data_IF_648583965826
#
_entry.id   IF_648583965826
#
_cell.length_a   1.000
_cell.length_b   1.000
_cell.length_c   1.000
_cell.angle_alpha   90.00
_cell.angle_beta   90.00
_cell.angle_gamma   90.00
#
_symmetry.space_group_name_H-M   'P 1'
#
loop_
_entity.id
_entity.type
_entity.pdbx_description
1 polymer ?
#
# COMPACT_ATOMS: atom_id res chain seq x y z
N UNK A 1 -13.20 13.40 10.82
CA UNK A 1 -12.88 12.02 10.85
C UNK A 1 -12.38 11.89 8.95
N UNK A 2 -11.56 10.95 8.77
CA UNK A 2 -11.02 10.79 8.27
C UNK A 2 -11.63 9.86 6.92
N UNK A 3 -12.19 10.02 5.65
CA UNK A 3 -12.92 9.31 4.77
C UNK A 3 -12.38 9.20 3.59
N UNK A 4 -13.11 7.75 2.23
CA UNK A 4 -12.85 8.00 1.34
C UNK A 4 -14.12 7.19 0.91
N UNK A 5 -14.61 7.04 -0.30
CA UNK A 5 -15.95 6.60 -1.16
C UNK A 5 -15.68 5.16 -1.87
N UNK A 6 -16.68 4.04 -1.46
CA UNK A 6 -16.98 3.11 -2.16
C UNK A 6 -18.12 2.99 -2.75
N UNK A 7 -18.16 3.34 -4.31
CA UNK A 7 -19.42 3.61 -5.16
C UNK A 7 -19.83 4.61 -5.04
N UNK A 8 -19.70 5.81 -4.62
CA UNK A 8 -19.92 7.13 -3.79
C UNK A 8 -20.71 7.01 -2.29
N UNK A 9 -20.42 6.49 -1.98
CA UNK A 9 -20.78 6.24 -0.81
C UNK A 9 -19.53 6.35 0.53
N UNK A 10 -19.95 7.50 1.25
CA UNK A 10 -18.25 7.27 2.27
C UNK A 10 -18.30 5.93 3.23
N UNK A 11 -16.91 5.97 3.53
CA UNK A 11 -16.28 4.99 4.24
C UNK A 11 -15.29 5.58 5.11
N UNK A 12 -15.76 5.10 6.38
CA UNK A 12 -15.00 5.65 7.29
C UNK A 12 -13.42 4.84 7.38
N UNK A 13 -12.39 6.24 7.85
CA UNK A 13 -10.84 4.93 7.69
C UNK A 13 -10.64 5.01 9.36
N UNK A 14 -10.28 3.95 9.40
CA UNK A 14 -9.65 4.02 10.60
C UNK A 14 -8.17 3.82 11.33
N UNK A 15 -7.65 4.14 12.06
CA UNK A 15 -6.48 4.21 13.12
C UNK A 15 -5.97 5.55 12.65
N UNK A 16 -4.83 5.78 12.70
CA UNK A 16 -3.93 7.26 13.25
C UNK A 16 -3.85 7.46 11.91
N UNK A 17 -3.66 8.94 11.05
CA UNK A 17 -3.93 9.23 10.21
C UNK A 17 -2.62 10.09 10.41
N UNK A 18 -1.55 9.30 8.92
CA UNK A 18 -0.29 9.82 8.74
C UNK A 18 -0.28 11.23 7.75
N UNK A 19 0.44 12.30 7.48
CA UNK A 19 0.55 12.78 6.81
C UNK A 19 1.82 13.99 6.13
N UNK A 20 2.22 14.32 5.08
CA UNK A 20 3.55 14.39 4.71
C UNK A 20 3.78 15.28 5.85
N UNK A 21 5.28 15.21 6.01
CA UNK A 21 6.10 15.86 6.73
C UNK A 21 6.05 14.63 8.29
N UNK A 22 5.19 14.19 8.00
CA UNK A 22 5.54 13.45 9.62
C UNK A 22 6.62 11.86 9.59
N UNK A 23 7.15 11.59 10.69
CA UNK A 23 7.69 10.24 10.84
C UNK A 23 6.80 9.04 10.14
N UNK A 24 7.14 8.68 9.23
CA UNK A 24 6.44 7.18 8.75
C UNK A 24 6.78 6.02 9.48
N UNK A 25 5.49 5.51 10.51
CA UNK A 25 5.55 4.15 10.96
C UNK A 25 6.31 3.61 10.89
N UNK A 26 7.49 2.80 11.66
CA UNK A 26 7.83 1.38 11.16
C UNK A 26 7.05 0.20 11.72
N UNK A 27 6.66 -0.08 11.05
CA UNK A 27 5.69 -1.47 11.06
C UNK A 27 6.42 -2.50 10.45
N UNK A 28 6.02 -4.50 10.74
CA UNK A 28 6.27 -5.11 9.57
C UNK A 28 4.82 -5.81 9.54
N UNK A 29 5.40 -6.40 8.25
CA UNK A 29 3.95 -7.03 7.30
C UNK A 29 4.86 -8.18 6.88
N UNK A 30 3.85 -9.54 6.41
CA UNK A 30 4.25 -10.46 6.26
C UNK A 30 4.62 -10.89 4.56
N UNK A 31 5.60 -11.15 4.05
CA UNK A 31 6.40 -11.03 3.27
C UNK A 31 5.18 -12.83 2.33
N UNK A 32 4.80 -12.18 1.00
CA UNK A 32 3.96 -13.33 0.24
C UNK A 32 4.78 -14.12 -0.17
N UNK A 33 6.11 -13.89 -0.85
CA UNK A 33 7.17 -14.89 -0.59
C UNK A 33 8.35 -15.24 0.33
N UNK A 34 7.73 -16.33 0.59
CA UNK A 34 8.43 -16.78 2.47
C UNK A 34 8.17 -16.79 3.13
N UNK A 35 6.89 -15.96 3.48
CA UNK A 35 6.40 -15.57 4.98
C UNK A 35 7.26 -14.95 5.92
N UNK A 36 8.54 -14.33 5.63
CA UNK A 36 9.12 -13.42 6.37
C UNK A 36 8.55 -12.12 6.42
N UNK A 37 9.27 -11.24 7.76
CA UNK A 37 9.07 -10.03 7.75
C UNK A 37 9.14 -8.67 6.67
N UNK A 38 8.67 -8.10 6.53
CA UNK A 38 8.95 -7.01 5.41
C UNK A 38 8.65 -6.00 6.34
N UNK A 39 10.03 -5.21 6.36
CA UNK A 39 9.82 -3.84 7.16
C UNK A 39 9.55 -2.45 6.32
N UNK A 40 8.13 -1.51 6.75
CA UNK A 40 8.20 -0.72 6.19
C UNK A 40 7.81 0.17 7.18
N UNK A 41 8.07 1.53 6.32
CA UNK A 41 7.90 2.84 7.59
C UNK A 41 9.32 2.69 7.96
N UNK A 42 9.88 4.02 8.47
CA UNK A 42 11.06 3.97 9.47
C UNK A 42 12.02 4.78 8.52
N UNK A 43 13.10 5.25 9.08
CA UNK A 43 14.57 5.63 8.22
C UNK A 43 15.16 4.34 7.59
N UNK A 44 15.02 3.95 6.51
CA UNK A 44 15.72 2.74 6.21
C UNK A 44 16.97 3.17 5.17
N UNK A 45 17.67 4.27 4.56
CA UNK A 45 18.87 4.82 4.29
C UNK A 45 18.06 4.87 2.65
N UNK A 46 16.98 4.37 1.96
CA UNK A 46 16.56 3.97 1.41
C UNK A 46 15.45 4.81 1.22
N UNK A 47 14.60 5.25 -0.19
CA UNK A 47 13.44 5.89 -0.36
C UNK A 47 12.51 5.03 -0.59
N UNK A 48 11.34 4.66 -0.34
CA UNK A 48 10.29 3.74 -0.37
C UNK A 48 8.92 4.53 -0.69
N UNK A 49 8.39 3.62 -1.59
CA UNK A 49 7.13 3.27 -1.94
C UNK A 49 6.23 2.56 -1.57
N UNK A 50 4.72 2.78 -0.55
CA UNK A 50 4.51 1.71 0.09
C UNK A 50 2.63 2.08 -0.71
N UNK A 51 2.50 0.93 -1.70
CA UNK A 51 1.23 1.24 -2.33
C UNK A 51 0.14 0.30 -1.76
N UNK A 52 -0.71 0.86 -1.08
CA UNK A 52 -2.10 -0.22 -0.78
C UNK A 52 -3.22 -0.10 -1.17
N UNK A 53 -3.80 -2.13 -0.93
CA UNK A 53 -4.92 -1.85 -1.99
C UNK A 53 -5.84 -2.30 -1.39
N UNK A 54 -7.10 -2.30 -1.59
CA UNK A 54 -8.07 -3.53 -0.30
C UNK A 54 -7.75 -5.10 -1.19
N UNK A 55 -7.43 -5.46 -2.31
CA UNK A 55 -7.05 -6.48 -2.38
C UNK A 55 -6.54 -7.39 -4.10
N UNK A 56 -6.16 -7.84 -4.09
CA UNK A 56 -5.36 -8.06 -5.23
C UNK A 56 -6.43 -8.99 -5.99
N UNK A 57 -7.07 -9.35 -5.96
CA UNK A 57 -8.40 -10.65 -6.18
C UNK A 57 -9.03 -9.24 -7.32
N UNK A 58 -9.13 -7.68 -6.98
CA UNK A 58 -10.05 -7.08 -7.22
C UNK A 58 -9.68 -6.51 -8.48
N UNK A 59 -10.40 -6.26 -9.36
CA UNK A 59 -9.45 -5.89 -11.12
C UNK A 59 -8.56 -4.63 -11.10
N UNK A 60 -9.54 -3.59 -10.13
CA UNK A 60 -8.57 -2.04 -10.08
C UNK A 60 -6.85 -2.74 -9.30
N UNK A 61 -7.26 -3.31 -8.56
CA UNK A 61 -5.87 -3.38 -7.38
C UNK A 61 -4.74 -4.47 -8.41
N UNK A 62 -5.59 -5.16 -9.52
CA UNK A 62 -4.54 -6.41 -10.26
C UNK A 62 -3.50 -5.39 -10.97
N UNK A 63 -4.52 -4.59 -12.02
CA UNK A 63 -4.20 -3.04 -12.67
C UNK A 63 -3.26 -2.41 -12.37
N UNK A 64 -3.71 -2.36 -11.02
CA UNK A 64 -2.73 -1.02 -10.17
C UNK A 64 -1.38 -1.69 -10.42
N UNK A 65 -1.42 -3.11 -9.73
CA UNK A 65 -0.39 -4.02 -9.25
C UNK A 65 0.40 -3.91 -10.22
N UNK A 66 0.07 -4.53 -11.61
CA UNK A 66 0.58 -4.36 -12.47
C UNK A 66 1.27 -3.12 -13.31
N UNK A 67 0.77 -2.42 -13.37
CA UNK A 67 0.95 -0.89 -13.75
C UNK A 67 2.34 -0.20 -12.94
N UNK A 68 2.50 -0.60 -11.72
CA UNK A 68 3.66 -0.86 -10.77
C UNK A 68 4.82 -1.11 -11.10
N UNK A 69 4.50 -2.95 -11.33
CA UNK A 69 5.71 -3.82 -11.55
C UNK A 69 5.81 -3.15 -13.22
N UNK A 70 5.32 -3.10 -14.35
CA UNK A 70 5.79 -2.49 -15.63
C UNK A 70 6.48 -1.37 -15.37
N UNK A 71 6.48 -0.37 -14.25
CA UNK A 71 7.37 0.67 -14.05
C UNK A 71 8.16 0.40 -13.39
N UNK A 72 8.96 -0.70 -12.68
CA UNK A 72 9.62 -1.07 -12.12
C UNK A 72 11.23 -0.08 -12.17
N UNK A 73 11.73 -0.03 -13.60
CA UNK A 73 12.69 0.28 -13.68
C UNK A 73 12.67 2.28 -13.65
N UNK A 74 12.12 2.67 -13.44
CA UNK A 74 11.80 4.09 -12.60
C UNK A 74 11.51 3.64 -11.35
N UNK A 75 11.80 2.78 -10.77
CA UNK A 75 11.58 2.44 -9.16
C UNK A 75 12.86 1.83 -8.67
N UNK A 76 14.10 1.91 -9.72
CA UNK A 76 14.85 0.93 -9.17
C UNK A 76 15.91 2.03 -8.37
N UNK A 77 16.35 1.34 -6.80
CA UNK A 77 16.78 1.91 -6.18
C UNK A 77 15.96 2.03 -5.19
N UNK A 78 14.73 2.40 -5.03
CA UNK A 78 13.45 2.46 -4.38
C UNK A 78 12.73 1.53 -3.70
N UNK A 79 13.11 1.12 -2.44
CA UNK A 79 12.09 0.13 -1.83
C UNK A 79 10.54 -0.01 -2.10
N UNK A 80 9.54 -0.67 -3.01
CA UNK A 80 8.46 -0.34 -3.27
C UNK A 80 7.59 -1.86 -2.60
N UNK A 81 6.59 -1.70 -1.46
CA UNK A 81 6.06 -2.77 -1.15
C UNK A 81 4.44 -2.45 -1.29
N UNK A 82 3.72 -3.40 -1.77
CA UNK A 82 2.40 -3.63 -2.05
C UNK A 82 1.62 -4.44 -1.06
N UNK A 83 0.89 -3.70 -0.06
CA UNK A 83 0.65 -3.79 1.50
C UNK A 83 -1.16 -3.96 1.27
N UNK A 84 -2.01 -5.38 1.30
CA UNK A 84 -3.14 -5.74 1.16
C UNK A 84 -3.66 -6.79 2.54
N UNK A 85 -4.99 -6.68 2.94
CA UNK A 85 -4.93 -8.03 3.38
C UNK A 85 -5.69 -9.23 3.49
N UNK A 86 -5.27 -9.48 1.73
CA UNK A 86 -4.96 -10.31 1.28
C UNK A 86 -3.57 -11.59 2.14
N UNK A 87 -4.10 -12.92 2.47
CA UNK A 87 -3.52 -14.02 2.80
C UNK A 87 -1.98 -14.52 1.77
N UNK A 88 -0.48 -14.13 2.69
CA UNK A 88 0.44 -14.09 1.64
C UNK A 88 0.42 -14.96 0.53
N UNK A 89 -0.28 -16.68 0.67
CA UNK A 89 -0.99 -17.66 -0.09
C UNK A 89 -1.13 -16.99 -1.24
N UNK A 90 -2.25 -16.40 -0.70
CA UNK A 90 -3.31 -15.71 -2.20
C UNK A 90 -2.43 -14.69 -3.02
N UNK A 91 -1.53 -14.05 -2.51
CA UNK A 91 -0.95 -12.76 -3.13
C UNK A 91 0.20 -13.66 -3.51
N UNK A 92 0.91 -14.57 -3.16
CA UNK A 92 1.81 -15.65 -3.69
C UNK A 92 1.27 -16.02 -5.11
N UNK A 93 0.28 -16.44 -4.97
CA UNK A 93 -0.41 -17.44 -6.51
C UNK A 93 -0.56 -16.05 -7.27
N UNK A 94 -1.25 -14.74 -6.84
CA UNK A 94 -1.37 -13.71 -7.92
C UNK A 94 0.32 -13.14 -8.79
N UNK A 95 1.09 -13.10 -7.69
CA UNK A 95 1.85 -12.81 -8.24
C UNK A 95 3.22 -13.83 -9.10
N UNK A 96 2.89 -14.83 -8.84
CA UNK A 96 3.32 -16.50 -9.73
C UNK A 96 2.25 -16.07 -11.37
N UNK A 97 0.76 -15.96 -10.93
CA UNK A 97 -0.05 -15.92 -11.85
C UNK A 97 0.05 -15.13 -12.99
N UNK A 98 0.60 -13.63 -12.34
CA UNK A 98 0.34 -12.19 -13.01
C UNK A 98 1.86 -12.00 -13.53
N UNK A 99 3.10 -12.60 -13.31
CA UNK A 99 4.53 -12.11 -13.07
C UNK A 99 4.88 -11.21 -12.13
N UNK A 100 4.62 -11.02 -11.49
CA UNK A 100 4.62 -9.59 -10.15
C UNK A 100 6.11 -10.00 -9.73
N UNK A 101 7.21 -9.58 -10.04
CA UNK A 101 8.85 -10.19 -9.90
C UNK A 101 9.55 -9.00 -9.63
N UNK A 102 8.88 -7.56 -9.60
CA UNK A 102 10.08 -6.72 -9.23
C UNK A 102 9.64 -5.56 -8.29
N UNK A 103 8.40 -6.67 -7.05
CA UNK A 103 7.85 -5.40 -6.25
C UNK A 103 7.65 -6.39 -5.08
N UNK A 104 7.88 -5.79 -3.88
CA UNK A 104 7.81 -7.15 -3.12
C UNK A 104 5.90 -6.53 -2.62
N UNK A 105 5.57 -7.81 -2.65
CA UNK A 105 4.02 -7.98 -2.14
C UNK A 105 3.95 -8.72 -0.46
N UNK A 106 3.34 -8.15 0.49
CA UNK A 106 2.93 -8.34 1.70
C UNK A 106 1.99 -8.04 2.24
N UNK A 107 1.57 -8.24 3.29
CA UNK A 107 0.30 -8.57 4.14
C UNK A 107 0.23 -7.65 5.44
N UNK A 108 -0.92 -7.58 5.85
CA UNK A 108 -0.64 -6.96 7.18
C UNK A 108 -2.42 -7.81 7.84
N UNK A 109 -2.64 -8.84 7.56
CA UNK A 109 -3.47 -9.88 8.28
C UNK A 109 -3.08 -10.56 9.75
N UNK A 110 -2.05 -10.30 10.02
CA UNK A 110 -1.66 -10.53 11.17
C UNK A 110 -1.97 -9.90 12.50
N UNK A 111 -1.62 -8.92 12.23
CA UNK A 111 -2.14 -7.77 13.13
C UNK A 111 -2.76 -6.78 12.79
N UNK A 112 -2.65 -6.18 11.42
CA UNK A 112 -3.19 -5.30 11.32
C UNK A 112 -2.58 -3.99 11.08
N UNK A 113 -1.50 -4.36 12.09
CA UNK A 113 -0.53 -3.21 12.57
C UNK A 113 -0.25 -2.08 11.90
N UNK A 114 0.14 -2.19 10.00
CA UNK A 114 0.40 -1.04 9.35
C UNK A 114 -0.95 -0.48 8.83
N UNK A 115 -2.32 -0.84 8.85
CA UNK A 115 -3.25 -0.25 8.89
C UNK A 115 -4.13 0.65 9.75
N UNK A 116 -3.55 0.19 10.71
CA UNK A 116 -3.94 1.17 11.86
C UNK A 116 -2.95 1.99 11.76
N UNK A 117 -1.20 2.02 12.14
CA UNK A 117 -0.52 2.80 11.80
C UNK A 117 -0.62 4.09 11.29
N UNK A 118 -0.96 3.99 10.00
CA UNK A 118 -1.12 4.83 8.58
C UNK A 118 -2.76 5.05 8.34
N UNK A 119 -3.72 4.30 9.00
CA UNK A 119 -4.60 5.25 9.19
C UNK A 119 -5.82 4.66 7.81
N UNK A 120 -5.36 3.54 6.95
CA UNK A 120 -5.92 2.94 6.30
C UNK A 120 -7.23 2.11 6.30
N UNK A 121 -7.31 1.13 7.57
CA UNK A 121 -8.09 0.40 7.77
C UNK A 121 -9.48 1.00 7.37
N UNK A 122 -10.22 -0.07 6.34
CA UNK A 122 -12.07 0.58 6.21
C UNK A 122 -13.02 0.29 7.27
N UNK A 123 -13.65 0.56 7.73
CA UNK A 123 -14.52 0.46 8.56
C UNK A 123 -16.06 0.70 8.28
N UNK A 124 -16.62 0.39 8.99
CA UNK A 124 -18.31 1.16 8.68
C UNK A 124 -19.35 0.33 7.37
N UNK A 125 -18.31 -0.36 6.53
CA UNK A 125 -19.21 -0.91 5.21
C UNK A 125 -19.21 -2.27 4.81
N UNK A 126 -19.66 -2.59 3.61
CA UNK A 126 -19.17 -4.02 3.56
C UNK A 126 -17.46 -4.36 2.97
N UNK A 127 -16.94 -3.30 3.12
CA UNK A 127 -15.45 -3.34 3.20
C UNK A 127 -14.77 -3.19 4.34
N UNK A 128 -15.61 -3.14 5.72
CA UNK A 128 -14.61 -3.43 6.54
C UNK A 128 -13.69 -4.47 7.15
N UNK A 129 -12.62 -3.93 7.26
CA UNK A 129 -11.50 -4.83 7.81
C UNK A 129 -10.19 -4.79 6.51
N UNK A 130 -10.44 -4.30 5.59
CA UNK A 130 -9.40 -4.80 4.34
C UNK A 130 -9.34 -2.81 4.43
N UNK A 131 -7.76 -3.14 3.86
CA UNK A 131 -6.96 -1.32 3.58
C UNK A 131 -8.03 -0.46 2.35
N UNK A 132 -8.04 0.52 2.86
CA UNK A 132 -8.23 1.14 1.23
C UNK A 132 -7.29 1.48 0.07
N UNK A 133 -7.30 2.25 -1.00
CA UNK A 133 -6.60 2.10 -1.98
C UNK A 133 -5.65 3.64 -1.49
N UNK A 134 -4.35 3.52 -1.67
CA UNK A 134 -3.57 4.66 -0.75
C UNK A 134 -2.11 4.07 -1.39
N UNK A 135 -1.48 5.87 -1.09
CA UNK A 135 -0.11 5.80 -2.05
C UNK A 135 0.60 6.41 -0.79
N UNK A 136 2.00 5.97 -0.23
CA UNK A 136 2.97 7.16 0.72
C UNK A 136 4.30 6.80 -0.32
N UNK A 137 4.92 8.08 -0.30
CA UNK A 137 6.29 7.81 -0.70
C UNK A 137 7.18 8.69 0.96
N UNK A 138 8.26 7.89 1.38
CA UNK A 138 9.12 8.01 2.33
C UNK A 138 10.24 8.27 1.68
N UNK A 139 11.12 9.19 2.55
CA UNK A 139 12.33 9.31 1.99
C UNK A 139 13.78 8.12 2.73
N UNK A 140 14.74 8.79 2.56
CA UNK A 140 15.40 8.30 3.23
C UNK A 140 16.01 8.42 4.71
N UNK A 141 15.34 8.99 5.39
CA UNK A 141 15.22 9.62 6.68
C UNK A 141 14.11 9.18 7.57
N UNK A 142 13.16 8.36 7.13
CA UNK A 142 11.82 7.99 7.45
C UNK A 142 10.90 8.35 7.11
N UNK A 143 10.61 10.16 6.82
CA UNK A 143 9.80 11.22 6.59
C UNK A 143 8.68 10.75 5.48
N UNK A 144 7.92 10.98 5.22
CA UNK A 144 6.40 10.96 4.57
C UNK A 144 6.53 12.37 3.58
N UNK A 145 6.86 11.95 2.40
CA UNK A 145 7.19 13.29 1.48
C UNK A 145 5.69 13.06 1.03
N UNK A 146 4.62 12.28 0.30
CA UNK A 146 3.78 11.90 -0.72
C UNK A 146 2.77 11.19 -0.04
N UNK A 147 1.49 11.47 0.00
CA UNK A 147 0.35 11.01 0.54
C UNK A 147 -0.70 11.38 -0.30
N UNK A 148 -1.31 9.88 -0.76
CA UNK A 148 -3.02 9.80 -1.60
C UNK A 148 -3.28 8.97 -0.75
N UNK A 149 -4.60 9.18 -0.55
CA UNK A 149 -5.64 8.27 -0.51
C UNK A 149 -6.61 8.78 -1.66
N UNK A 150 -6.75 7.87 -2.33
CA UNK A 150 -7.70 7.88 -3.90
C UNK A 150 -9.07 8.01 -3.39
N UNK A 151 -9.96 8.86 -3.43
CA UNK A 151 -10.81 9.78 -2.94
C UNK A 151 -12.02 9.01 -3.09
N UNK A 152 -12.42 7.71 -4.65
CA UNK A 152 -12.94 6.73 -4.99
C UNK A 152 -12.18 5.39 -5.06
N UNK A 153 -12.73 4.47 -3.74
CA UNK A 153 -11.69 3.17 -4.02
C UNK A 153 -11.49 2.60 -5.40
N UNK A 154 -13.13 2.40 -6.36
CA UNK A 154 -12.96 1.83 -7.83
C UNK A 154 -11.86 2.42 -8.85
N UNK A 155 -11.56 3.64 -8.51
CA UNK A 155 -10.44 4.41 -9.07
C UNK A 155 -9.10 4.31 -9.18
N UNK A 156 -8.40 4.45 -10.39
CA UNK A 156 -6.52 3.82 -9.90
C UNK A 156 -6.00 4.94 -9.27
N UNK A 157 -5.29 5.35 -9.02
CA UNK A 157 -4.10 5.69 -8.29
C UNK A 157 -3.18 7.11 -9.47
N UNK A 158 -3.17 8.48 -8.63
CA UNK A 158 -1.93 8.84 -9.73
C UNK A 158 -0.61 8.59 -10.04
N UNK A 159 -0.27 7.19 -11.09
CA UNK A 159 0.82 6.49 -10.74
C UNK A 159 1.86 7.76 -11.15
N UNK A 160 1.88 8.48 -11.99
CA UNK A 160 3.03 9.52 -12.24
C UNK A 160 3.89 10.29 -11.22
N UNK A 161 2.45 11.10 -10.28
CA UNK A 161 2.93 11.87 -8.96
C UNK A 161 3.31 10.78 -7.83
N UNK A 162 3.36 9.34 -8.10
CA UNK A 162 3.75 8.39 -7.07
C UNK A 162 5.32 8.28 -7.02
N UNK A 163 5.52 7.91 -8.70
CA UNK A 163 6.85 7.65 -9.34
C UNK A 163 7.89 9.09 -8.96
N UNK A 164 7.12 9.92 -9.40
CA UNK A 164 8.00 11.25 -9.61
C UNK A 164 8.61 12.02 -7.88
N UNK A 165 7.42 11.00 -6.86
CA UNK A 165 7.78 11.47 -5.56
C UNK A 165 8.87 10.40 -4.74
N UNK A 166 9.04 9.08 -5.46
CA UNK A 166 10.58 8.67 -5.20
C UNK A 166 11.94 9.03 -5.99
N UNK A 167 11.97 10.15 -6.86
CA UNK A 167 13.11 10.14 -7.81
C UNK A 167 13.88 10.74 -7.27
#
# INVERSE_FOLDING_TARGET
MATTKFKGTDVELLGNQVNVGDKAPEVKVVNSDGLGDVVVGGAQGVKQLIIVVPSLDTGVCATETRNFNARASSLEGVKTTVVSMDLPFASGRFCAAEGIDKLTVASDFRNKDFANAYGVLLGGSVLAGVTCRAIFAIDENGVVTYKEIVPEITEEPNYDAAIAAVK
#
